data_IF_009428215349
#
_entry.id   IF_009428215349
#
_cell.length_a   1.000
_cell.length_b   1.000
_cell.length_c   1.000
_cell.angle_alpha   90.00
_cell.angle_beta   90.00
_cell.angle_gamma   90.00
#
_symmetry.space_group_name_H-M   'P 1'
#
loop_
_entity.id
_entity.type
_entity.pdbx_description
1 polymer ?
#
# COMPACT_ATOMS: atom_id res chain seq x y z
N UNK A 1 24.58 -6.45 -7.78
CA UNK A 1 25.26 -6.29 -6.30
C UNK A 1 23.69 -6.12 -5.72
N UNK A 2 23.22 -7.03 -4.72
CA UNK A 2 22.62 -6.84 -4.25
C UNK A 2 22.25 -5.18 -3.18
N UNK A 3 21.53 -4.27 -3.09
CA UNK A 3 21.38 -3.32 -2.65
C UNK A 3 21.14 -3.65 -0.87
N UNK A 4 22.10 -2.57 -0.07
CA UNK A 4 21.89 -3.31 1.37
C UNK A 4 20.67 -2.43 2.10
N UNK A 5 19.75 -2.13 1.54
CA UNK A 5 18.25 -1.98 1.40
C UNK A 5 17.52 -3.31 1.46
N UNK A 6 17.89 -4.31 0.55
CA UNK A 6 17.34 -5.46 -0.20
C UNK A 6 17.85 -6.30 1.30
N UNK A 7 19.18 -6.58 1.72
CA UNK A 7 19.29 -7.85 2.95
C UNK A 7 19.10 -7.27 3.95
N UNK A 8 18.42 -5.88 4.34
CA UNK A 8 18.11 -5.97 5.22
C UNK A 8 16.60 -5.61 5.83
N UNK A 9 15.94 -5.11 4.77
CA UNK A 9 14.15 -5.43 4.17
C UNK A 9 14.17 -7.17 4.68
N UNK A 10 14.46 -7.58 3.54
CA UNK A 10 14.22 -9.10 3.60
C UNK A 10 14.38 -9.89 4.46
N UNK A 11 15.58 -9.72 4.72
CA UNK A 11 15.91 -10.19 5.68
C UNK A 11 14.64 -10.21 7.48
N UNK A 12 14.45 -9.00 7.54
CA UNK A 12 13.95 -8.53 8.58
C UNK A 12 12.18 -9.16 7.99
N UNK A 13 11.93 -9.72 7.18
CA UNK A 13 10.45 -9.94 6.88
C UNK A 13 9.96 -11.20 6.99
N UNK A 14 11.32 -12.21 7.71
CA UNK A 14 11.45 -13.45 8.30
C UNK A 14 11.38 -13.47 9.69
N UNK A 15 11.29 -12.48 10.33
CA UNK A 15 11.96 -12.20 11.31
C UNK A 15 10.67 -11.89 12.57
N UNK A 16 9.84 -10.87 12.78
CA UNK A 16 9.29 -10.19 13.85
C UNK A 16 8.65 -8.92 13.47
N UNK A 17 7.47 -8.04 13.57
CA UNK A 17 7.22 -7.04 13.46
C UNK A 17 8.06 -6.22 14.01
N UNK A 18 8.95 -5.99 14.65
CA UNK A 18 9.75 -5.24 15.43
C UNK A 18 10.75 -5.37 14.48
N UNK A 19 11.30 -6.12 13.78
CA UNK A 19 12.34 -6.38 13.13
C UNK A 19 11.37 -5.97 12.10
N UNK A 20 10.75 -5.61 11.20
CA UNK A 20 10.06 -5.18 10.08
C UNK A 20 10.47 -3.68 10.31
N UNK A 21 9.57 -3.21 11.32
CA UNK A 21 9.68 -1.52 11.96
C UNK A 21 11.08 -0.70 11.78
N UNK A 22 12.10 -1.41 12.29
CA UNK A 22 13.41 -1.21 12.91
C UNK A 22 14.22 -1.08 11.85
N UNK A 23 13.58 -1.95 10.18
CA UNK A 23 14.24 -1.67 8.86
C UNK A 23 13.53 -0.71 8.24
N UNK A 24 12.55 -0.51 8.55
CA UNK A 24 12.29 0.77 7.97
C UNK A 24 12.47 2.11 8.42
N UNK A 25 12.08 2.23 9.55
CA UNK A 25 13.18 3.35 10.84
C UNK A 25 14.56 3.97 10.46
N UNK A 26 15.14 2.67 9.63
CA UNK A 26 16.50 2.83 9.48
C UNK A 26 16.82 3.47 8.54
N UNK A 27 16.35 3.33 7.19
CA UNK A 27 15.99 3.48 6.04
C UNK A 27 15.16 4.50 5.26
N UNK A 28 14.50 4.93 6.08
CA UNK A 28 13.29 5.44 5.56
C UNK A 28 13.49 6.70 5.02
N UNK A 29 14.54 7.43 4.51
CA UNK A 29 15.03 8.37 4.14
C UNK A 29 15.26 8.13 2.73
N UNK A 30 16.02 6.63 2.57
CA UNK A 30 16.67 6.34 1.51
C UNK A 30 15.54 5.40 0.56
N UNK A 31 14.94 5.00 1.63
CA UNK A 31 13.82 3.81 0.85
C UNK A 31 12.91 4.80 0.02
N UNK A 32 12.31 6.64 0.71
CA UNK A 32 11.63 7.54 0.20
C UNK A 32 12.36 7.88 -1.20
N UNK A 33 13.43 8.14 -1.29
CA UNK A 33 14.14 8.50 -2.37
C UNK A 33 14.39 7.32 -3.54
N UNK A 34 13.94 6.21 -2.80
CA UNK A 34 14.80 5.38 -3.92
C UNK A 34 12.87 4.88 -4.75
N UNK A 35 12.19 4.60 -4.14
CA UNK A 35 10.86 4.24 -4.68
C UNK A 35 9.92 5.56 -4.95
N UNK A 36 10.23 6.77 -4.92
CA UNK A 36 10.40 7.94 -5.93
C UNK A 36 10.54 7.90 -6.84
N UNK A 37 11.98 7.54 -7.52
CA UNK A 37 12.81 7.68 -8.56
C UNK A 37 12.03 6.25 -9.17
N UNK A 38 11.85 5.05 -8.63
CA UNK A 38 11.12 4.28 -9.41
C UNK A 38 10.42 4.35 -10.41
N UNK A 39 9.18 5.48 -10.34
CA UNK A 39 8.02 5.87 -10.93
C UNK A 39 7.29 4.56 -10.88
N UNK A 40 7.04 3.62 -9.72
CA UNK A 40 6.07 3.33 -9.67
C UNK A 40 4.87 3.54 -8.93
N UNK A 41 5.02 4.67 -8.28
CA UNK A 41 4.23 5.46 -7.42
C UNK A 41 2.92 5.99 -8.24
N UNK A 42 4.03 6.64 -9.42
CA UNK A 42 3.16 7.12 -10.59
C UNK A 42 2.32 6.27 -11.00
N UNK A 43 3.09 5.39 -11.49
CA UNK A 43 2.04 3.95 -12.50
C UNK A 43 0.95 3.15 -11.63
N UNK A 44 0.95 3.58 -10.25
CA UNK A 44 -0.16 2.67 -9.42
C UNK A 44 -1.26 4.10 -9.49
N UNK A 45 -1.11 5.78 -9.55
CA UNK A 45 -1.61 6.72 -9.65
C UNK A 45 -2.35 6.59 -11.04
N UNK A 46 -1.57 6.30 -11.83
CA UNK A 46 -1.94 6.25 -13.47
C UNK A 46 -3.07 5.29 -13.54
N UNK A 47 -3.05 4.21 -13.40
CA UNK A 47 -4.23 2.99 -13.36
C UNK A 47 -5.10 3.29 -12.26
N UNK A 48 -5.22 3.97 -10.73
CA UNK A 48 -6.29 4.16 -10.35
C UNK A 48 -7.25 5.33 -10.35
N UNK A 49 -6.63 6.32 -10.63
CA UNK A 49 -7.20 7.67 -10.84
C UNK A 49 -8.18 7.55 -11.57
N UNK A 50 -8.27 6.76 -13.09
CA UNK A 50 -9.85 6.33 -13.85
C UNK A 50 -10.89 6.54 -13.10
N UNK A 51 -10.65 5.12 -12.17
CA UNK A 51 -11.90 5.04 -11.49
C UNK A 51 -12.10 5.87 -9.91
N UNK A 52 -11.63 6.33 -9.67
CA UNK A 52 -11.82 7.39 -8.91
C UNK A 52 -12.83 9.08 -9.09
N UNK A 53 -13.41 9.50 -8.39
CA UNK A 53 -13.74 10.99 -7.98
C UNK A 53 -12.67 11.42 -7.50
N UNK A 54 -12.35 12.66 -8.35
CA UNK A 54 -11.66 13.37 -7.98
C UNK A 54 -11.38 14.32 -5.79
N UNK A 55 -12.45 14.33 -5.84
CA UNK A 55 -12.67 14.37 -4.18
C UNK A 55 -13.48 13.21 -3.31
N UNK A 56 -12.90 12.08 -4.12
CA UNK A 56 -13.09 10.53 -2.78
C UNK A 56 -11.93 10.82 -1.94
N UNK A 57 -12.92 10.55 -0.73
CA UNK A 57 -12.02 9.85 0.28
C UNK A 57 -11.61 8.55 0.96
N UNK A 58 -10.22 8.79 0.58
CA UNK A 58 -9.60 7.48 0.70
C UNK A 58 -8.62 7.54 1.80
N UNK A 59 -8.04 6.16 2.19
CA UNK A 59 -6.93 5.69 3.10
C UNK A 59 -5.66 4.77 2.27
N UNK A 60 -4.63 5.14 2.92
CA UNK A 60 -3.46 3.97 2.28
C UNK A 60 -2.76 3.25 3.30
N UNK A 61 -2.60 2.29 3.24
CA UNK A 61 -2.69 1.14 4.23
C UNK A 61 -0.89 0.85 3.70
N UNK A 62 0.18 0.99 5.00
CA UNK A 62 1.30 0.69 4.78
C UNK A 62 1.47 1.88 4.24
N UNK A 63 1.04 3.45 4.43
CA UNK A 63 1.83 4.17 3.29
C UNK A 63 3.21 5.02 3.37
N UNK A 64 4.18 4.16 4.34
CA UNK A 64 5.00 3.98 3.94
C UNK A 64 5.98 5.63 4.38
N UNK A 65 6.17 6.89 3.44
CA UNK A 65 7.19 7.62 3.48
C UNK A 65 6.25 8.95 2.42
N UNK A 66 5.07 8.41 2.35
CA UNK A 66 4.05 9.11 1.90
C UNK A 66 4.02 9.43 -0.12
N UNK A 67 4.61 8.52 -0.50
CA UNK A 67 4.99 8.91 -1.60
C UNK A 67 3.91 8.62 -2.87
N UNK A 68 2.81 8.16 -2.15
CA UNK A 68 1.84 7.15 -3.09
C UNK A 68 0.87 8.60 -2.90
N UNK A 69 0.94 9.58 -1.81
CA UNK A 69 0.22 10.16 -1.84
C UNK A 69 0.45 11.57 -2.58
N UNK A 70 1.68 11.56 -2.57
CA UNK A 70 2.40 12.84 -3.55
C UNK A 70 1.82 11.78 -5.40
N UNK A 71 1.79 11.12 -5.27
CA UNK A 71 1.53 10.72 -6.79
C UNK A 71 0.10 10.72 -7.60
N UNK A 72 -0.61 10.77 -6.41
CA UNK A 72 -2.18 10.71 -6.08
C UNK A 72 -2.80 12.21 -6.70
N UNK A 73 -1.88 13.04 -5.05
CA UNK A 73 -2.33 13.93 -5.43
C UNK A 73 -1.44 15.21 -7.18
N UNK A 74 -0.62 14.59 -7.87
CA UNK A 74 0.03 15.01 -8.90
C UNK A 74 -0.91 14.49 -10.17
N UNK A 75 -1.33 13.71 -9.45
CA UNK A 75 -2.61 12.79 -11.19
C UNK A 75 -3.76 13.59 -10.91
N UNK A 76 -4.08 14.28 -9.82
CA UNK A 76 -5.29 15.19 -9.96
C UNK A 76 -6.60 14.62 -8.32
N UNK A 77 -5.90 13.94 -7.08
CA UNK A 77 -6.31 13.78 -6.27
C UNK A 77 -6.64 15.00 -5.61
N UNK A 78 -7.89 15.24 -5.00
CA UNK A 78 -7.80 16.40 -4.51
C UNK A 78 -7.96 16.57 -2.71
N UNK A 79 -8.46 15.38 -2.16
CA UNK A 79 -8.51 15.22 -1.04
C UNK A 79 -7.59 14.78 -0.38
N UNK A 80 -7.01 15.01 1.06
CA UNK A 80 -6.43 14.63 1.52
C UNK A 80 -6.88 13.10 2.11
N UNK A 81 -5.50 12.27 2.11
CA UNK A 81 -5.47 10.43 2.50
C UNK A 81 -5.62 10.58 3.70
N UNK A 82 -6.00 9.66 4.81
CA UNK A 82 -5.82 9.05 5.71
C UNK A 82 -4.81 7.76 5.80
N UNK A 83 -3.85 7.82 6.39
CA UNK A 83 -2.81 6.88 6.25
C UNK A 83 -2.28 5.71 7.57
N UNK A 84 -2.28 4.86 7.33
CA UNK A 84 -1.66 3.85 8.20
C UNK A 84 0.13 3.60 8.15
N UNK A 85 0.64 3.52 9.27
CA UNK A 85 2.00 2.57 8.73
C UNK A 85 2.29 2.19 10.07
N UNK A 86 3.35 1.13 10.22
CA UNK A 86 3.79 0.62 11.47
C UNK A 86 4.95 1.18 12.37
N UNK A 87 5.42 2.05 10.87
CA UNK A 87 7.18 3.11 11.43
C UNK A 87 6.72 4.02 11.56
N UNK A 88 7.03 4.71 12.74
CA UNK A 88 7.24 6.48 13.25
C UNK A 88 7.82 6.99 12.23
N UNK A 89 9.49 6.69 12.11
CA UNK A 89 9.75 7.40 10.93
C UNK A 89 9.19 7.23 9.46
N UNK A 90 8.46 6.43 8.60
CA UNK A 90 7.59 6.52 7.80
C UNK A 90 6.33 7.52 7.94
N UNK A 91 5.81 7.42 9.18
CA UNK A 91 4.56 8.57 9.04
C UNK A 91 5.36 10.09 9.26
N UNK A 92 6.32 9.90 9.92
CA UNK A 92 6.82 11.51 9.81
C UNK A 92 7.84 12.06 8.92
N UNK A 93 8.04 11.05 7.74
CA UNK A 93 8.43 11.52 6.15
C UNK A 93 7.13 11.80 5.55
N UNK A 94 6.04 10.85 6.18
CA UNK A 94 4.58 11.09 5.32
C UNK A 94 3.97 12.65 5.19
N UNK A 95 4.01 12.85 7.00
CA UNK A 95 3.41 14.38 7.33
C UNK A 95 4.11 15.47 6.63
N UNK A 96 5.42 15.16 6.31
CA UNK A 96 5.83 16.42 5.43
C UNK A 96 6.07 16.49 4.28
N UNK A 97 4.84 15.15 3.35
CA UNK A 97 4.33 15.63 1.74
C UNK A 97 2.82 16.61 1.93
N UNK A 98 2.37 16.61 3.50
CA UNK A 98 1.42 17.51 2.89
C UNK A 98 0.18 16.71 2.40
N UNK A 99 -0.08 15.84 2.21
CA UNK A 99 -0.87 14.66 1.30
C UNK A 99 -1.98 14.19 2.33
N UNK A 100 -1.63 13.94 3.97
CA UNK A 100 -2.40 13.41 4.58
C UNK A 100 -2.86 14.17 5.41
N UNK A 101 -4.25 13.75 5.68
CA UNK A 101 -5.16 14.73 6.86
C UNK A 101 -4.74 13.85 8.52
N UNK A 102 -5.18 12.62 8.19
CA UNK A 102 -4.58 11.93 9.63
C UNK A 102 -3.21 10.86 9.02
N UNK A 103 -2.38 10.76 10.19
CA UNK A 103 -1.68 9.77 10.47
C UNK A 103 -1.92 8.38 11.59
N UNK A 104 -1.65 7.35 11.18
CA UNK A 104 -2.22 6.40 12.34
C UNK A 104 -0.70 5.50 12.77
N UNK A 105 -0.05 5.19 13.71
CA UNK A 105 0.74 4.36 13.70
C UNK A 105 -0.06 2.98 14.26
N UNK A 106 -0.05 1.65 13.20
CA UNK A 106 -0.97 0.74 13.80
C UNK A 106 0.06 -0.38 13.24
N UNK A 107 0.16 -1.60 13.69
CA UNK A 107 -0.09 -2.86 12.80
C UNK A 107 -1.23 -3.05 12.14
N UNK A 108 -1.44 -3.41 11.12
CA UNK A 108 -2.66 -3.78 9.68
C UNK A 108 -3.33 -5.07 10.74
N UNK A 109 -1.85 -6.12 10.86
CA UNK A 109 -2.71 -7.71 11.26
C UNK A 109 -2.97 -7.55 13.12
N UNK A 110 -2.61 -6.17 13.98
CA UNK A 110 -3.31 -6.61 15.21
C UNK A 110 -4.68 -6.45 15.37
N UNK A 111 -5.69 -7.12 15.13
CA UNK A 111 -7.11 -6.73 16.20
C UNK A 111 -7.40 -5.22 16.59
N UNK A 112 -8.13 -4.80 16.32
CA UNK A 112 -8.28 -3.21 16.76
C UNK A 112 -7.61 -2.11 16.53
N UNK A 113 -6.58 -1.90 16.41
CA UNK A 113 -5.59 -1.17 16.03
C UNK A 113 -5.72 -0.30 14.93
N UNK A 114 -6.16 -0.95 14.13
CA UNK A 114 -7.01 0.01 12.91
C UNK A 114 -8.53 0.30 12.83
N UNK A 115 -8.75 0.66 14.00
CA UNK A 115 -9.93 0.92 14.27
C UNK A 115 -10.10 2.73 14.62
N UNK A 116 -9.37 3.15 14.27
CA UNK A 116 -9.01 4.25 14.77
C UNK A 116 -9.51 5.41 14.12
N UNK A 117 -9.93 4.79 12.48
CA UNK A 117 -10.54 5.83 11.54
C UNK A 117 -12.08 5.88 12.02
N UNK A 118 -12.98 6.82 12.21
CA UNK A 118 -14.15 6.88 11.81
C UNK A 118 -15.20 6.37 10.96
N UNK A 119 -14.61 6.53 9.39
CA UNK A 119 -15.51 6.67 8.67
C UNK A 119 -15.08 5.64 7.30
N UNK A 120 -16.34 4.96 7.03
CA UNK A 120 -16.11 4.11 5.53
C UNK A 120 -15.81 4.88 4.32
N UNK A 121 -14.24 4.42 3.39
CA UNK A 121 -13.76 5.03 2.82
C UNK A 121 -14.42 4.85 0.80
N UNK A 122 -14.41 6.24 0.17
CA UNK A 122 -14.87 6.05 -0.87
C UNK A 122 -13.80 4.83 -1.72
N UNK A 123 -12.35 5.03 -0.93
CA UNK A 123 -11.85 4.33 -2.11
C UNK A 123 -10.43 4.05 -0.96
N UNK A 124 -9.62 2.67 -1.16
CA UNK A 124 -8.72 2.21 -0.04
C UNK A 124 -7.43 1.79 -1.47
N UNK A 125 -6.06 2.27 -0.86
CA UNK A 125 -4.57 1.58 -1.41
C UNK A 125 -3.51 1.32 -0.29
N UNK A 126 -3.19 0.54 -1.50
CA UNK A 126 -1.83 -0.07 -0.57
C UNK A 126 -0.95 -0.57 -1.87
N UNK A 127 0.31 -0.09 -1.61
CA UNK A 127 1.40 -0.42 -2.39
C UNK A 127 3.09 -1.10 -1.73
N UNK A 128 3.40 -2.15 -1.77
CA UNK A 128 3.97 -2.35 -1.09
C UNK A 128 4.06 -3.13 0.37
N UNK A 129 3.32 -3.41 0.70
CA UNK A 129 2.72 -4.21 2.05
C UNK A 129 2.65 -5.14 1.89
N UNK A 130 1.69 -5.98 0.61
CA UNK A 130 1.55 -7.50 0.69
C UNK A 130 2.83 -7.88 0.02
N UNK A 131 3.06 -9.11 0.39
CA UNK A 131 3.93 -10.12 0.09
C UNK A 131 4.46 -10.84 1.16
N UNK A 132 5.71 -10.35 1.16
CA UNK A 132 6.50 -11.54 2.11
C UNK A 132 6.24 -10.74 3.44
N UNK A 133 5.77 -9.84 3.93
CA UNK A 133 5.73 -8.87 5.11
C UNK A 133 4.97 -9.19 5.50
N UNK A 134 3.75 -8.91 5.10
CA UNK A 134 2.28 -9.36 5.41
C UNK A 134 1.63 -9.79 4.52
N UNK A 135 1.09 -10.71 4.83
CA UNK A 135 0.45 -11.97 4.12
C UNK A 135 -1.26 -11.34 3.15
N UNK A 136 -0.97 -11.16 2.28
CA UNK A 136 -2.30 -10.64 1.52
C UNK A 136 -3.79 -11.45 1.70
N UNK A 137 -3.55 -12.56 2.37
CA UNK A 137 -5.21 -13.06 2.75
C UNK A 137 -5.34 -12.63 4.56
N UNK A 138 -4.37 -12.35 4.68
CA UNK A 138 -4.75 -11.34 6.56
C UNK A 138 -5.25 -10.02 5.87
N UNK A 139 -4.13 -9.81 5.37
CA UNK A 139 -4.36 -7.86 5.09
C UNK A 139 -6.05 -7.62 4.08
N UNK A 140 -6.16 -8.10 2.99
CA UNK A 140 -7.23 -7.96 2.16
C UNK A 140 -8.68 -8.15 3.00
N UNK A 141 -9.11 -8.85 3.88
CA UNK A 141 -10.12 -8.63 4.66
C UNK A 141 -10.20 -7.50 5.86
N UNK A 142 -9.18 -6.67 6.14
CA UNK A 142 -9.41 -5.66 7.02
C UNK A 142 -9.26 -4.48 6.18
N UNK A 143 -8.11 -4.14 5.24
CA UNK A 143 -8.81 -3.48 4.07
C UNK A 143 -10.34 -3.03 3.49
N UNK A 144 -10.57 -4.32 3.13
CA UNK A 144 -11.79 -4.05 2.66
C UNK A 144 -13.17 -3.62 3.91
N UNK A 145 -12.86 -3.70 4.72
CA UNK A 145 -13.47 -3.68 6.09
C UNK A 145 -13.63 -2.11 6.10
N UNK A 146 -12.49 -1.89 5.97
CA UNK A 146 -12.85 0.03 5.73
C UNK A 146 -13.43 0.55 4.56
N UNK A 147 -13.87 -0.21 4.09
CA UNK A 147 -14.44 0.52 3.03
C UNK A 147 -15.78 0.43 2.97
N UNK A 148 -17.00 1.54 2.28
CA UNK A 148 -18.14 1.25 1.77
C UNK A 148 -18.95 0.49 0.37
N UNK A 149 -19.95 -0.16 0.67
CA UNK A 149 -20.40 -0.82 -0.57
C UNK A 149 -20.15 -0.07 -1.96
N UNK A 150 -19.63 -0.38 -3.34
CA UNK A 150 -19.60 0.32 -4.06
C UNK A 150 -17.98 0.95 -4.14
N UNK A 151 -16.95 1.08 -3.58
CA UNK A 151 -15.72 1.83 -3.00
C UNK A 151 -14.52 0.60 -4.14
N UNK A 152 -13.71 1.73 -4.48
CA UNK A 152 -12.82 1.08 -5.04
C UNK A 152 -11.50 1.00 -4.27
N UNK A 153 -10.66 -0.36 -4.27
CA UNK A 153 -9.31 -0.81 -3.88
C UNK A 153 -8.37 -0.75 -4.99
N UNK A 154 -7.61 -0.40 -4.76
CA UNK A 154 -6.05 -0.09 -5.34
C UNK A 154 -5.07 -1.03 -4.43
N UNK A 155 -4.59 -2.39 -4.80
CA UNK A 155 -3.55 -2.98 -4.52
C UNK A 155 -2.57 -3.73 -4.92
N UNK A 156 -1.99 -3.37 -4.49
CA UNK A 156 -0.21 -4.23 -4.98
C UNK A 156 0.02 -5.23 -4.45
N UNK A 157 0.11 -6.69 -4.95
CA UNK A 157 0.91 -8.21 -4.53
C UNK A 157 1.90 -8.48 -5.27
N UNK A 158 3.01 -9.16 -4.07
CA UNK A 158 4.55 -9.81 -5.68
C UNK A 158 3.60 -11.34 -5.86
N UNK A 159 4.16 -11.34 -6.99
CA UNK A 159 3.65 -12.52 -8.31
C UNK A 159 4.19 -14.25 -7.36
N UNK A 160 5.37 -13.54 -7.10
CA UNK A 160 6.16 -14.58 -6.18
C UNK A 160 5.59 -15.61 -4.92
N UNK A 161 4.80 -15.01 -4.38
CA UNK A 161 4.63 -15.26 -3.04
C UNK A 161 3.58 -15.72 -3.06
N UNK A 162 2.25 -14.66 -4.10
CA UNK A 162 0.67 -14.62 -3.97
C UNK A 162 0.53 -15.76 -5.82
N UNK A 163 0.07 -17.00 -5.12
CA UNK A 163 -0.82 -17.35 -6.17
C UNK A 163 -1.42 -17.11 -6.85
N UNK A 164 -2.33 -16.67 -8.39
CA UNK A 164 -3.05 -16.21 -8.97
C UNK A 164 -4.61 -16.45 -8.90
N UNK A 165 -4.63 -18.00 -8.51
CA UNK A 165 -5.92 -18.65 -8.30
C UNK A 165 -5.98 -18.56 -6.45
N UNK A 166 -5.56 -18.15 -5.62
CA UNK A 166 -5.65 -18.04 -4.55
C UNK A 166 -6.36 -16.95 -3.90
N UNK A 167 -5.48 -15.76 -5.20
CA UNK A 167 -5.93 -14.31 -4.71
C UNK A 167 -7.27 -13.97 -5.55
N UNK A 168 -7.87 -14.94 -6.42
CA UNK A 168 -8.84 -14.44 -7.58
C UNK A 168 -10.30 -14.85 -6.75
N UNK A 169 -9.39 -16.41 -5.90
CA UNK A 169 -10.34 -16.73 -4.96
C UNK A 169 -10.96 -15.90 -4.21
N UNK A 170 -10.02 -15.39 -2.91
CA UNK A 170 -10.21 -14.34 -1.88
C UNK A 170 -10.91 -13.26 -2.17
N UNK A 171 -10.34 -12.68 -3.60
CA UNK A 171 -11.59 -11.32 -4.13
C UNK A 171 -12.77 -11.22 -4.19
N UNK A 172 -13.01 -13.01 -4.63
CA UNK A 172 -14.45 -13.14 -5.01
C UNK A 172 -15.35 -13.53 -3.99
N UNK A 173 -14.45 -13.79 -2.90
CA UNK A 173 -14.93 -14.44 -1.41
C UNK A 173 -15.24 -13.10 -0.52
N UNK A 174 -14.74 -11.85 -1.06
CA UNK A 174 -14.58 -10.79 -0.56
C UNK A 174 -15.07 -9.80 -1.23
N UNK A 175 -16.14 -10.25 -2.15
CA UNK A 175 -16.77 -9.29 -2.85
C UNK A 175 -16.01 -8.52 -4.01
N UNK A 176 -14.78 -8.58 -4.35
CA UNK A 176 -13.97 -7.91 -4.94
C UNK A 176 -14.56 -8.16 -6.94
N UNK A 177 -14.63 -6.84 -7.43
CA UNK A 177 -14.73 -7.76 -8.78
C UNK A 177 -13.07 -6.94 -9.21
N UNK A 178 -12.52 -7.30 -9.73
CA UNK A 178 -11.43 -6.92 -10.76
C UNK A 178 -11.85 -6.03 -11.82
N UNK A 179 -11.45 -4.95 -11.73
CA UNK A 179 -11.48 -3.87 -12.66
C UNK A 179 -10.37 -3.71 -14.14
N UNK A 180 -8.96 -4.01 -13.76
CA UNK A 180 -7.87 -4.32 -13.95
C UNK A 180 -6.63 -4.62 -13.37
N UNK A 181 -5.08 -4.80 -13.90
CA UNK A 181 -4.14 -5.30 -13.43
C UNK A 181 -3.52 -4.39 -14.32
N UNK A 182 -2.12 -3.75 -13.58
CA UNK A 182 -1.09 -3.40 -14.32
C UNK A 182 0.21 -3.63 -13.79
N UNK A 183 1.01 -4.55 -14.70
CA UNK A 183 2.28 -4.61 -14.06
C UNK A 183 3.02 -3.31 -13.84
N UNK A 184 3.85 -3.29 -12.70
CA UNK A 184 4.39 -2.18 -12.10
C UNK A 184 6.09 -2.96 -11.84
N UNK A 185 7.00 -2.78 -12.97
CA UNK A 185 8.51 -3.44 -12.36
C UNK A 185 9.45 -2.32 -11.75
N UNK A 186 9.68 -2.66 -10.47
CA UNK A 186 10.93 -2.11 -9.51
C UNK A 186 12.12 -2.34 -9.80
N UNK A 187 12.80 -1.12 -10.23
CA UNK A 187 14.03 -1.66 -10.78
C UNK A 187 14.92 -2.17 -9.89
N UNK A 188 15.88 -2.93 -10.47
CA UNK A 188 16.90 -3.69 -9.76
C UNK A 188 18.01 -2.61 -9.28
N UNK A 189 18.39 -3.15 -8.44
CA UNK A 189 18.96 -1.50 -7.11
C UNK A 189 18.31 -1.38 -5.79
N UNK A 190 16.76 -1.20 -5.69
CA UNK A 190 15.90 -0.96 -4.61
C UNK A 190 15.26 -1.95 -3.99
N UNK A 191 15.22 -2.85 -4.98
CA UNK A 191 14.91 -4.59 -4.63
C UNK A 191 14.99 -5.52 -5.60
N UNK A 192 15.47 -6.63 -5.37
CA UNK A 192 16.17 -7.73 -6.17
C UNK A 192 14.80 -7.47 -7.52
N UNK A 193 14.78 -7.14 -8.63
CA UNK A 193 14.13 -6.99 -9.93
C UNK A 193 12.70 -7.87 -9.19
N UNK A 194 11.95 -6.90 -9.00
CA UNK A 194 10.30 -7.59 -8.42
C UNK A 194 9.22 -6.67 -9.37
N UNK A 195 8.22 -7.58 -9.43
CA UNK A 195 7.26 -7.27 -10.45
C UNK A 195 6.14 -7.18 -9.34
N UNK A 196 5.38 -6.70 -9.13
CA UNK A 196 4.14 -6.03 -8.53
C UNK A 196 3.29 -5.95 -9.53
N UNK A 197 2.26 -6.90 -9.32
CA UNK A 197 0.76 -6.93 -10.11
C UNK A 197 -0.38 -6.18 -8.85
N UNK A 198 -0.17 -4.41 -10.25
CA UNK A 198 -0.86 -3.84 -9.47
C UNK A 198 -2.94 -4.29 -10.04
N UNK A 199 -3.76 -4.40 -9.04
CA UNK A 199 -4.68 -4.46 -8.94
C UNK A 199 -5.67 -3.17 -8.86
N UNK A 200 -6.64 -2.88 -9.66
CA UNK A 200 -8.16 -1.93 -9.01
C UNK A 200 -9.25 -2.98 -9.44
N UNK A 201 -9.81 -2.60 -8.19
CA UNK A 201 -11.03 -3.72 -7.57
C UNK A 201 -12.11 -2.48 -7.16
N UNK A 202 -13.56 -3.13 -7.21
CA UNK A 202 -14.83 -2.34 -6.74
C UNK A 202 -15.12 -3.65 -5.93
N UNK A 203 -15.59 -3.02 -4.35
CA UNK A 203 -16.22 -3.42 -3.47
C UNK A 203 -17.84 -3.52 -4.16
N UNK A 204 -17.85 -4.64 -4.31
CA UNK A 204 -19.62 -5.26 -4.60
C UNK A 204 -20.65 -4.57 -3.88
N UNK A 205 -21.86 -4.30 -3.89
CA UNK A 205 -22.77 -3.75 -3.15
C UNK A 205 -23.39 -4.23 -2.39
#
# INVERSE_FOLDING_TARGET
MKSPLDDTIWGAAYGSVAAVQAAFDRFGPEYHHAILASGAPAGVARALMPHLNPDAQGIDFGCGSGVLGLALREAGLHQLLDGIDLSPVMLGLAAQTGCYRHLLRANLLAPGECSGFPALYDFAITMGLMGDYVPYYLALPHIVSALRPGAILGYAVERRSTPSHALEKLSAELGLSILSETVLPIPAGILEAQVYHFFVARLDA
#
